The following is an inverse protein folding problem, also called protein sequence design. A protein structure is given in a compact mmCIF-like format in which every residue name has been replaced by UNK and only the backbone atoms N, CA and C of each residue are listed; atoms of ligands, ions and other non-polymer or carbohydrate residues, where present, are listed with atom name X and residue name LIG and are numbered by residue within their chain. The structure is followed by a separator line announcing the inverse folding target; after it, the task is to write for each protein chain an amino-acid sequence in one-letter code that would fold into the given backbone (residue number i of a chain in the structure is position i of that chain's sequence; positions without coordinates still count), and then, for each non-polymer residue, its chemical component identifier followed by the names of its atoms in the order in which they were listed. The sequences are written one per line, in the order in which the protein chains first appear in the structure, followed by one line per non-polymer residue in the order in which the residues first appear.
data_IF_872389802024
#
_entry.id   IF_872389802024
#
_cell.length_a   1.000
_cell.length_b   1.000
_cell.length_c   1.000
_cell.angle_alpha   90.00
_cell.angle_beta   90.00
_cell.angle_gamma   90.00
#
_symmetry.space_group_name_H-M   'P 1'
#
loop_
_entity.id
_entity.type
_entity.pdbx_description
1 polymer ?
#
# COMPACT_ATOMS: atom_id res chain seq x y z
N UNK A 1 9.80 -0.26 45.73
CA UNK A 1 10.86 -1.19 44.99
C UNK A 1 10.31 -1.85 43.80
N UNK A 2 9.56 -2.48 43.41
CA UNK A 2 8.91 -3.82 42.47
C UNK A 2 8.47 -2.35 41.08
N UNK A 3 7.48 -1.23 41.31
CA UNK A 3 7.22 -0.77 40.67
C UNK A 3 7.98 0.27 39.96
N UNK A 4 9.06 0.82 40.25
CA UNK A 4 9.81 1.35 39.60
C UNK A 4 10.90 0.75 38.99
N UNK A 5 11.24 -0.64 39.27
CA UNK A 5 11.61 -1.60 38.32
C UNK A 5 11.00 -1.97 36.96
N UNK A 6 9.85 -2.09 37.44
CA UNK A 6 8.93 -2.70 36.48
C UNK A 6 8.51 -1.33 35.42
N UNK A 7 8.50 -0.39 35.73
CA UNK A 7 8.09 0.83 34.67
C UNK A 7 9.95 1.13 34.41
N UNK A 8 10.97 1.03 34.84
CA UNK A 8 12.37 1.19 34.14
C UNK A 8 12.23 -0.12 33.13
N UNK A 9 11.91 -1.53 33.30
CA UNK A 9 12.09 -2.28 32.15
C UNK A 9 11.32 -1.79 30.89
N UNK A 10 9.98 -1.44 31.24
CA UNK A 10 8.83 -1.38 30.16
C UNK A 10 9.46 -0.41 29.37
N UNK A 11 10.29 0.71 30.16
CA UNK A 11 10.93 1.89 29.07
C UNK A 11 12.01 1.92 28.88
N UNK A 12 12.64 0.63 28.82
CA UNK A 12 13.32 -0.12 28.05
C UNK A 12 13.52 -0.92 27.00
N UNK A 13 11.94 -1.71 27.56
CA UNK A 13 11.22 -2.38 25.99
C UNK A 13 10.98 -1.82 25.39
N UNK A 14 10.34 -0.57 25.76
CA UNK A 14 9.64 0.51 24.45
C UNK A 14 10.69 1.04 23.41
N UNK A 15 11.66 1.69 24.19
CA UNK A 15 13.04 1.85 23.55
C UNK A 15 13.81 0.62 22.63
N UNK A 16 13.64 -0.18 23.02
CA UNK A 16 14.32 -1.24 22.47
C UNK A 16 13.17 -1.70 21.00
N UNK A 17 11.95 -1.60 20.95
CA UNK A 17 11.24 -2.06 20.28
C UNK A 17 11.32 -0.78 18.90
N UNK A 18 11.38 1.04 19.76
CA UNK A 18 11.38 1.82 18.74
C UNK A 18 12.36 1.66 17.61
N UNK A 19 13.87 1.44 18.57
CA UNK A 19 14.47 0.82 18.00
C UNK A 19 14.69 0.12 16.79
N UNK A 20 14.29 -1.08 16.86
CA UNK A 20 14.06 -2.15 16.18
C UNK A 20 13.22 -1.83 15.03
N UNK A 21 12.03 -0.95 15.13
CA UNK A 21 11.32 -0.37 14.31
C UNK A 21 12.48 0.68 13.32
N UNK A 22 13.19 1.38 14.15
CA UNK A 22 13.69 2.43 13.07
C UNK A 22 14.64 1.28 12.04
N UNK A 23 15.79 0.57 12.71
CA UNK A 23 16.37 -0.60 11.80
C UNK A 23 15.66 -1.14 11.07
N UNK A 24 14.57 -1.67 11.08
CA UNK A 24 13.81 -2.26 9.90
C UNK A 24 13.41 -1.37 8.95
N UNK A 25 12.76 -0.08 9.69
CA UNK A 25 12.47 1.07 8.19
C UNK A 25 13.88 1.80 7.58
N UNK A 26 14.95 1.62 8.42
CA UNK A 26 16.02 1.79 7.29
C UNK A 26 16.26 0.90 6.22
N UNK A 27 15.81 -0.58 6.82
CA UNK A 27 16.47 -1.34 5.65
C UNK A 27 15.02 -1.33 4.47
N UNK A 28 13.54 -1.24 5.19
CA UNK A 28 12.61 -0.98 3.99
C UNK A 28 13.03 0.00 3.13
N UNK A 29 13.66 1.35 3.59
CA UNK A 29 13.85 2.30 2.88
C UNK A 29 15.08 1.66 1.48
N UNK A 30 16.09 1.63 2.37
CA UNK A 30 17.39 0.84 1.46
C UNK A 30 16.65 -0.08 0.65
N UNK A 31 15.68 -1.17 1.06
CA UNK A 31 15.35 -2.19 -0.25
C UNK A 31 14.14 -1.90 -1.25
N UNK A 32 13.57 -0.14 -1.08
CA UNK A 32 13.05 0.81 -1.91
C UNK A 32 13.57 1.58 -2.91
N UNK A 33 14.31 1.90 -2.45
CA UNK A 33 15.60 2.94 -3.23
C UNK A 33 16.72 2.15 -4.23
N UNK A 34 16.94 1.29 -3.74
CA UNK A 34 17.72 -0.34 -4.61
C UNK A 34 16.64 -0.87 -5.42
N UNK A 35 15.42 -0.86 -5.45
CA UNK A 35 14.13 -1.21 -6.53
C UNK A 35 14.15 -0.76 -7.26
N UNK A 36 13.88 0.95 -6.93
CA UNK A 36 13.59 2.18 -7.77
C UNK A 36 14.83 2.10 -8.60
N UNK A 37 16.25 1.97 -8.41
CA UNK A 37 17.53 1.95 -9.17
C UNK A 37 17.53 0.73 -10.27
N UNK A 38 16.81 -0.51 -10.11
CA UNK A 38 16.80 -1.58 -10.83
C UNK A 38 15.89 -0.93 -11.95
N UNK A 39 16.58 -1.17 -12.96
CA UNK A 39 16.32 -1.23 -14.61
C UNK A 39 16.01 -2.39 -15.00
N UNK A 40 14.26 -3.08 -15.75
CA UNK A 40 13.99 -4.00 -16.02
C UNK A 40 13.85 -3.90 -17.12
N UNK A 41 15.19 -4.40 -17.77
CA UNK A 41 14.86 -4.41 -19.46
C UNK A 41 13.89 -5.08 -20.52
N UNK A 42 13.90 -6.72 -19.79
CA UNK A 42 13.76 -7.79 -20.52
C UNK A 42 12.04 -8.27 -20.06
N UNK A 43 11.46 -7.73 -19.74
CA UNK A 43 9.67 -7.66 -19.96
C UNK A 43 9.61 -8.59 -20.74
N UNK A 44 8.65 -9.75 -20.95
CA UNK A 44 8.52 -10.65 -22.18
C UNK A 44 7.24 -9.76 -22.36
N UNK A 45 6.84 -9.33 -23.82
CA UNK A 45 6.13 -8.85 -24.55
C UNK A 45 4.62 -10.14 -25.23
N UNK A 46 3.83 -9.02 -24.20
CA UNK A 46 2.74 -10.48 -23.96
C UNK A 46 1.63 -9.98 -23.31
N UNK A 47 2.54 -10.06 -22.18
CA UNK A 47 1.49 -10.46 -20.43
C UNK A 47 0.65 -9.06 -20.56
N UNK A 48 -0.31 -8.70 -20.35
CA UNK A 48 -1.10 -7.36 -19.87
C UNK A 48 -1.18 -6.96 -18.72
N UNK A 49 -1.13 -6.30 -18.13
CA UNK A 49 -1.98 -6.31 -16.13
C UNK A 49 -2.60 -4.68 -16.46
N UNK A 50 -3.66 -5.04 -15.57
CA UNK A 50 -4.44 -4.20 -15.32
C UNK A 50 -4.78 -3.31 -14.09
N UNK A 51 -3.92 -2.45 -13.62
CA UNK A 51 -3.96 -1.53 -12.32
C UNK A 51 -5.43 -1.16 -12.03
N UNK A 52 -5.87 -2.11 -10.98
CA UNK A 52 -6.87 -1.13 -10.54
C UNK A 52 -7.31 -0.75 -9.46
N UNK A 53 -7.70 0.51 -9.36
CA UNK A 53 -7.65 1.69 -8.32
C UNK A 53 -9.32 1.89 -7.58
N UNK A 54 -9.60 1.74 -6.60
CA UNK A 54 -10.80 2.12 -5.55
C UNK A 54 -10.21 3.88 -5.04
N UNK A 55 -11.24 4.82 -5.05
CA UNK A 55 -11.34 6.15 -4.37
C UNK A 55 -9.88 7.12 -4.58
N UNK A 56 -9.45 7.50 -5.70
CA UNK A 56 -8.29 7.86 -6.01
C UNK A 56 -8.70 9.60 -5.52
N UNK A 57 -8.40 10.36 -4.78
CA UNK A 57 -8.32 11.73 -4.12
C UNK A 57 -7.50 12.36 -4.63
N UNK A 58 -6.05 11.70 -4.94
CA UNK A 58 -4.99 12.63 -4.91
C UNK A 58 -4.54 12.28 -6.75
N UNK A 59 -4.48 13.45 -7.44
CA UNK A 59 -4.04 13.42 -8.50
C UNK A 59 -2.85 13.31 -9.18
N UNK A 60 -1.47 12.94 -8.19
CA UNK A 60 -0.17 13.10 -8.14
C UNK A 60 -0.09 10.87 -7.98
N UNK A 61 -1.53 10.22 -7.19
CA UNK A 61 -1.18 9.20 -7.08
C UNK A 61 -1.74 8.71 -8.32
N UNK A 62 -3.00 9.14 -9.40
CA UNK A 62 -3.23 9.02 -10.40
C UNK A 62 -1.89 8.87 -11.78
N UNK A 63 -0.89 10.15 -11.66
CA UNK A 63 -0.16 10.30 -12.42
C UNK A 63 0.93 9.19 -11.78
N UNK A 64 0.98 8.68 -10.75
CA UNK A 64 2.01 7.94 -10.64
C UNK A 64 1.58 6.71 -11.33
N UNK A 65 0.68 6.12 -10.86
CA UNK A 65 -0.21 4.57 -11.74
C UNK A 65 -0.19 4.92 -13.47
N UNK A 66 0.02 5.71 -13.66
CA UNK A 66 0.19 6.11 -15.44
C UNK A 66 1.90 6.02 -16.11
N UNK A 67 2.55 6.13 -14.84
CA UNK A 67 3.86 6.55 -15.21
C UNK A 67 4.79 5.18 -15.59
N UNK A 68 4.57 3.98 -15.91
CA UNK A 68 4.89 2.65 -15.76
C UNK A 68 5.18 3.07 -17.98
N UNK A 69 6.46 2.50 -17.70
CA UNK A 69 6.84 2.79 -19.40
C UNK A 69 6.04 1.28 -20.38
N UNK A 70 5.91 -0.44 -19.44
CA UNK A 70 5.48 -1.36 -19.94
C UNK A 70 4.67 -0.50 -20.96
N UNK A 71 4.37 -1.66 -22.45
CA UNK A 71 3.21 -1.09 -23.13
C UNK A 71 2.16 -1.46 -23.12
N UNK A 72 2.16 -2.60 -22.72
CA UNK A 72 0.41 -3.58 -22.28
C UNK A 72 0.15 -3.30 -20.51
N UNK A 73 0.06 -2.25 -20.31
CA UNK A 73 -1.18 -1.83 -18.98
C UNK A 73 -1.99 -1.17 -19.34
N UNK A 74 -2.73 -0.88 -18.36
CA UNK A 74 -4.05 -0.24 -18.51
C UNK A 74 -4.46 0.25 -16.77
N UNK A 75 -4.60 1.58 -16.42
CA UNK A 75 -5.19 1.61 -15.18
C UNK A 75 -6.69 1.93 -15.04
N UNK A 76 -7.73 1.15 -14.08
CA UNK A 76 -8.84 1.58 -14.29
C UNK A 76 -9.18 2.06 -12.94
N UNK A 77 -9.84 3.47 -12.96
CA UNK A 77 -9.66 4.14 -12.00
C UNK A 77 -11.53 4.42 -11.25
N UNK A 78 -12.24 3.69 -10.14
CA UNK A 78 -12.96 3.89 -9.65
C UNK A 78 -13.52 4.94 -8.88
N UNK A 79 -14.46 5.63 -9.29
CA UNK A 79 -15.39 6.60 -8.54
C UNK A 79 -16.68 6.67 -8.16
N UNK A 80 -17.09 7.22 -7.41
CA UNK A 80 -18.73 7.76 -7.25
C UNK A 80 -18.52 8.99 -7.51
N UNK A 81 -18.86 9.54 -8.73
CA UNK A 81 -18.89 10.92 -9.09
C UNK A 81 -19.89 12.06 -8.24
N UNK A 82 -21.10 11.25 -7.05
CA UNK A 82 -22.00 11.85 -6.57
C UNK A 82 -21.56 12.42 -5.11
N UNK A 83 -20.52 11.47 -4.68
CA UNK A 83 -19.55 12.20 -3.59
C UNK A 83 -18.34 12.54 -3.89
N UNK A 84 -17.88 12.43 -5.15
CA UNK A 84 -16.41 12.34 -5.59
C UNK A 84 -16.91 13.72 -6.57
N UNK A 85 -17.78 15.02 -6.58
CA UNK A 85 -18.43 15.25 -8.05
C UNK A 85 -17.40 16.04 -8.37
N UNK A 86 -16.42 17.08 -7.60
CA UNK A 86 -15.34 17.80 -7.92
C UNK A 86 -14.41 17.55 -8.95
N UNK A 87 -13.55 16.13 -7.99
CA UNK A 87 -12.74 15.38 -8.37
C UNK A 87 -12.96 14.74 -9.50
N UNK A 88 -13.62 14.09 -9.65
CA UNK A 88 -14.56 13.31 -10.72
C UNK A 88 -14.31 14.41 -11.88
N UNK A 89 -15.03 15.45 -11.78
CA UNK A 89 -15.13 16.70 -13.11
C UNK A 89 -13.69 17.01 -13.36
N UNK A 90 -12.91 17.18 -12.71
CA UNK A 90 -11.45 17.86 -12.87
C UNK A 90 -10.77 16.77 -13.26
N UNK A 91 -10.60 15.70 -13.32
CA UNK A 91 -10.18 14.60 -13.84
C UNK A 91 -10.32 14.20 -14.86
N UNK A 92 -12.07 14.50 -15.13
CA UNK A 92 -12.95 14.11 -16.50
C UNK A 92 -12.24 15.41 -17.21
N UNK A 93 -12.29 16.46 -17.04
CA UNK A 93 -11.96 17.71 -17.92
C UNK A 93 -10.37 17.74 -18.25
N UNK A 94 -9.50 17.51 -17.08
CA UNK A 94 -7.67 16.95 -17.04
C UNK A 94 -7.22 16.24 -18.36
N UNK A 95 -8.12 14.83 -18.48
CA UNK A 95 -7.89 13.68 -19.10
C UNK A 95 -8.72 13.64 -20.19
N UNK A 96 -9.35 14.60 -20.60
CA UNK A 96 -10.10 14.66 -21.46
C UNK A 96 -11.26 13.57 -21.79
N UNK A 97 -11.98 13.06 -20.60
CA UNK A 97 -12.81 11.86 -20.39
C UNK A 97 -13.84 11.88 -21.53
N UNK A 98 -14.27 11.09 -22.86
CA UNK A 98 -15.29 10.66 -23.45
C UNK A 98 -16.07 9.52 -22.34
N UNK A 99 -17.48 9.94 -22.52
CA UNK A 99 -18.27 8.41 -22.10
C UNK A 99 -18.39 7.45 -23.23
N UNK A 100 -18.04 5.77 -22.39
CA UNK A 100 -17.88 4.99 -23.72
C UNK A 100 -18.88 4.29 -22.92
N UNK A 101 -20.32 3.64 -23.86
CA UNK A 101 -20.76 2.50 -23.66
C UNK A 101 -20.12 1.21 -23.40
N UNK A 102 -20.67 0.89 -21.94
CA UNK A 102 -20.11 -0.64 -22.04
C UNK A 102 -21.62 -1.61 -20.78
N UNK A 103 -21.06 -2.72 -21.10
CA UNK A 103 -22.23 -3.75 -20.85
C UNK A 103 -21.10 -4.76 -20.06
N UNK A 104 -21.74 -5.43 -18.94
CA UNK A 104 -21.52 -6.14 -18.24
C UNK A 104 -20.73 -7.96 -18.82
N UNK A 105 -19.65 -8.00 -19.26
CA UNK A 105 -19.64 -9.45 -19.07
C UNK A 105 -20.22 -10.50 -18.86
N UNK A 106 -20.39 -10.43 -17.39
CA UNK A 106 -21.86 -11.44 -16.73
C UNK A 106 -20.97 -12.27 -15.98
N UNK A 107 -19.24 -12.17 -16.38
CA UNK A 107 -18.26 -13.26 -15.57
C UNK A 107 -18.06 -12.73 -13.97
N UNK A 108 -18.24 -11.10 -14.00
CA UNK A 108 -18.42 -11.04 -11.80
C UNK A 108 -19.49 -10.19 -11.85
N UNK A 109 -20.05 -10.57 -11.12
CA UNK A 109 -21.59 -9.79 -10.63
C UNK A 109 -21.27 -8.19 -9.90
N UNK A 110 -21.53 -7.23 -11.36
CA UNK A 110 -21.38 -5.80 -10.78
C UNK A 110 -22.29 -5.20 -10.76
N UNK A 111 -22.66 -4.91 -9.48
CA UNK A 111 -23.86 -3.37 -9.70
C UNK A 111 -23.55 -2.31 -9.45
N UNK A 112 -24.30 -1.45 -9.79
CA UNK A 112 -24.00 0.53 -10.00
C UNK A 112 -23.27 0.79 -10.24
N UNK A 113 -22.74 0.42 -11.57
CA UNK A 113 -21.96 1.41 -12.37
C UNK A 113 -22.89 2.27 -13.77
N UNK A 114 -22.13 3.03 -13.36
CA UNK A 114 -23.22 4.31 -14.02
C UNK A 114 -22.55 4.77 -15.12
N UNK A 115 -21.50 4.70 -15.48
CA UNK A 115 -20.86 5.26 -16.85
C UNK A 115 -19.26 4.85 -16.75
N UNK A 116 -18.82 4.47 -18.01
CA UNK A 116 -17.42 4.58 -18.11
C UNK A 116 -16.84 5.74 -19.22
N UNK A 117 -16.12 6.29 -18.85
CA UNK A 117 -14.84 7.15 -19.45
C UNK A 117 -13.78 6.68 -20.01
N UNK A 118 -13.10 7.05 -21.44
CA UNK A 118 -11.68 6.69 -21.67
C UNK A 118 -11.23 7.78 -22.05
N UNK A 119 -10.20 7.87 -21.71
CA UNK A 119 -9.07 9.35 -22.52
C UNK A 119 -9.42 9.32 -24.05
N UNK A 120 -9.67 10.51 -24.49
CA UNK A 120 -9.15 11.00 -25.99
C UNK A 120 -7.64 11.09 -26.13
N UNK A 121 -6.93 11.79 -25.40
CA UNK A 121 -5.62 12.02 -25.36
C UNK A 121 -5.03 10.39 -25.93
N UNK A 122 -4.12 10.61 -26.52
CA UNK A 122 -3.31 9.32 -26.71
C UNK A 122 -2.56 8.84 -25.81
N UNK A 123 -1.72 9.90 -25.15
CA UNK A 123 -0.70 9.82 -23.86
C UNK A 123 -1.73 9.02 -22.95
N UNK A 124 -2.59 9.24 -22.67
CA UNK A 124 -3.93 8.59 -21.43
C UNK A 124 -4.58 7.74 -22.22
N UNK A 125 -4.08 7.19 -23.22
CA UNK A 125 -5.29 5.85 -23.68
C UNK A 125 -5.48 4.81 -22.50
N UNK A 126 -4.03 4.37 -22.01
CA UNK A 126 -4.30 3.57 -20.66
C UNK A 126 -5.01 3.33 -19.59
N UNK A 127 -5.80 5.23 -19.50
CA UNK A 127 -6.86 5.48 -18.15
C UNK A 127 -8.08 5.08 -18.58
N UNK A 128 -8.89 4.51 -18.02
CA UNK A 128 -10.19 4.11 -17.70
C UNK A 128 -10.53 4.71 -16.64
N UNK A 129 -11.85 5.00 -16.21
CA UNK A 129 -12.43 5.96 -15.14
C UNK A 129 -14.10 5.23 -15.08
N UNK A 130 -14.16 4.82 -14.37
CA UNK A 130 -15.33 3.93 -13.79
C UNK A 130 -16.42 4.61 -12.53
N UNK A 131 -17.14 5.10 -12.86
CA UNK A 131 -18.41 6.10 -12.13
C UNK A 131 -19.03 4.97 -11.89
N UNK A 132 -19.08 4.55 -10.38
CA UNK A 132 -20.07 3.14 -9.61
C UNK A 132 -20.20 4.22 -8.03
N UNK A 133 -21.65 3.24 -7.96
CA UNK A 133 -22.00 4.04 -6.59
C UNK A 133 -20.59 3.33 -5.79
N UNK A 134 -20.41 3.86 -4.65
CA UNK A 134 -19.30 3.34 -3.69
C UNK A 134 -20.28 2.45 -2.38
N UNK A 135 -19.96 0.89 -2.73
CA UNK A 135 -20.56 -0.16 -1.81
C UNK A 135 -19.51 -0.16 -0.49
N UNK A 136 -18.64 0.20 -1.02
CA UNK A 136 -16.80 -0.37 -0.60
C UNK A 136 -16.23 -0.99 -1.38
N UNK A 137 -14.69 -1.10 -0.91
CA UNK A 137 -13.06 -1.33 -2.14
C UNK A 137 -13.50 -2.48 -2.51
N UNK A 138 -14.21 -3.37 -2.43
CA UNK A 138 -14.27 -4.70 -2.43
C UNK A 138 -15.06 -4.83 -4.30
N UNK A 139 -16.26 -4.00 -3.84
CA UNK A 139 -16.98 -3.95 -5.11
C UNK A 139 -16.62 -2.73 -5.88
N UNK A 140 -15.50 -1.99 -5.28
CA UNK A 140 -15.18 -0.86 -6.64
C UNK A 140 -13.96 -2.10 -7.31
N UNK A 141 -13.25 -3.10 -6.65
CA UNK A 141 -12.49 -3.77 -7.44
C UNK A 141 -12.67 -4.55 -8.24
N UNK A 142 -14.29 -5.34 -7.75
CA UNK A 142 -14.73 -6.15 -8.78
C UNK A 142 -15.11 -5.54 -9.89
N UNK A 143 -15.75 -3.80 -9.86
CA UNK A 143 -16.00 -3.18 -10.99
C UNK A 143 -14.84 -2.86 -11.96
N UNK A 144 -13.76 -2.60 -11.54
CA UNK A 144 -12.91 -2.20 -11.52
C UNK A 144 -12.51 -3.40 -12.46
N UNK A 145 -12.62 -4.85 -12.25
CA UNK A 145 -11.97 -5.91 -13.18
C UNK A 145 -12.68 -6.37 -13.88
N UNK A 146 -14.41 -5.82 -13.72
CA UNK A 146 -15.01 -6.35 -14.91
C UNK A 146 -14.86 -5.41 -15.99
N UNK A 147 -14.35 -4.15 -15.98
CA UNK A 147 -13.91 -3.36 -16.97
C UNK A 147 -12.59 -3.70 -17.67
N UNK A 148 -11.70 -4.28 -16.88
CA UNK A 148 -10.47 -4.44 -17.04
C UNK A 148 -10.25 -5.13 -18.30
N UNK A 149 -9.11 -4.77 -19.17
CA UNK A 149 -8.90 -5.69 -20.48
C UNK A 149 -7.92 -6.61 -20.52
N UNK A 150 -7.53 -6.60 -19.43
CA UNK A 150 -6.06 -7.38 -19.26
C UNK A 150 -6.23 -8.52 -18.33
N UNK A 151 -5.94 -9.78 -18.41
CA UNK A 151 -6.15 -11.05 -17.95
C UNK A 151 -5.31 -11.05 -16.26
N UNK A 152 -4.15 -10.27 -15.86
CA UNK A 152 -3.64 -9.94 -14.53
C UNK A 152 -3.94 -8.39 -14.30
N UNK A 153 -4.38 -8.33 -12.87
CA UNK A 153 -5.18 -7.66 -12.02
C UNK A 153 -4.17 -7.14 -10.98
N UNK A 154 -4.14 -5.97 -10.83
CA UNK A 154 -2.99 -5.21 -9.73
C UNK A 154 -4.06 -4.49 -8.94
N UNK A 155 -4.60 -4.57 -7.71
CA UNK A 155 -5.57 -3.67 -6.97
C UNK A 155 -4.68 -2.54 -6.47
N UNK A 156 -4.82 -1.62 -6.19
CA UNK A 156 -4.16 -0.38 -5.92
C UNK A 156 -4.77 0.18 -4.74
N UNK A 157 -4.99 0.37 -3.26
CA UNK A 157 -5.55 0.90 -2.65
C UNK A 157 -5.41 2.38 -2.86
N UNK A 158 -6.59 3.03 -1.77
CA UNK A 158 -6.07 4.77 -1.67
C UNK A 158 -4.82 4.95 -1.12
N UNK A 159 -3.99 5.79 -1.87
CA UNK A 159 -3.46 6.21 -1.21
C UNK A 159 -1.38 5.65 -1.16
N UNK A 160 -1.66 4.69 -2.02
CA UNK A 160 -0.63 3.60 -2.37
C UNK A 160 -0.19 3.97 -4.15
N UNK A 161 1.12 3.86 -4.27
CA UNK A 161 2.01 4.37 -5.31
C UNK A 161 2.63 2.91 -5.87
N UNK A 162 2.91 3.29 -7.26
CA UNK A 162 3.65 2.05 -7.42
C UNK A 162 5.39 2.46 -7.82
N UNK A 163 6.14 1.68 -7.07
CA UNK A 163 7.32 1.52 -7.27
C UNK A 163 7.83 1.59 -9.15
N UNK A 164 9.00 2.37 -9.50
CA UNK A 164 9.27 2.49 -10.93
C UNK A 164 9.79 0.57 -10.79
N UNK A 165 9.40 0.70 -12.61
CA UNK A 165 9.76 -0.91 -12.54
C UNK A 165 8.50 -2.05 -11.88
N UNK A 166 7.83 -1.76 -11.06
CA UNK A 166 6.94 -2.80 -10.71
C UNK A 166 5.91 -3.32 -11.59
N UNK A 167 5.30 -2.74 -12.71
CA UNK A 167 4.74 -3.86 -13.64
C UNK A 167 6.45 -4.47 -14.55
N UNK A 168 6.93 -4.24 -14.97
CA UNK A 168 8.12 -5.09 -15.66
C UNK A 168 8.20 -6.20 -15.09
N UNK A 169 8.63 -5.41 -13.43
CA UNK A 169 9.10 -7.02 -12.31
C UNK A 169 7.83 -7.59 -12.53
N UNK A 170 6.74 -7.48 -12.77
CA UNK A 170 5.62 -8.55 -12.44
C UNK A 170 5.06 -9.36 -13.60
N UNK A 171 5.65 -8.50 -14.51
CA UNK A 171 5.62 -9.36 -16.08
C UNK A 171 6.62 -10.09 -16.29
N UNK A 172 7.89 -9.63 -15.41
CA UNK A 172 9.14 -10.42 -15.75
C UNK A 172 8.75 -11.48 -14.99
N UNK A 173 8.23 -11.86 -13.51
CA UNK A 173 7.70 -13.05 -13.19
C UNK A 173 6.92 -13.76 -13.32
N UNK A 174 6.12 -13.21 -14.30
CA UNK A 174 4.78 -14.30 -14.99
C UNK A 174 5.22 -14.78 -15.84
N UNK A 175 6.47 -14.42 -16.97
CA UNK A 175 7.21 -14.81 -18.11
C UNK A 175 8.29 -15.43 -17.62
N UNK A 176 8.86 -15.86 -16.10
CA UNK A 176 9.77 -16.80 -15.82
C UNK A 176 8.95 -18.61 -15.84
N UNK A 177 7.86 -18.34 -15.95
CA UNK A 177 6.81 -19.22 -15.53
C UNK A 177 6.13 -19.74 -16.73
N UNK A 178 5.15 -21.26 -17.29
CA UNK A 178 4.57 -20.96 -18.41
C UNK A 178 3.55 -20.44 -18.52
N UNK A 179 2.94 -19.95 -19.21
CA UNK A 179 1.59 -19.05 -19.86
C UNK A 179 0.55 -19.86 -18.85
N UNK A 180 -0.16 -18.75 -18.03
CA UNK A 180 -1.27 -19.61 -16.77
C UNK A 180 -1.10 -20.42 -16.01
N UNK A 181 0.26 -20.85 -15.36
CA UNK A 181 0.49 -21.32 -14.49
C UNK A 181 0.73 -20.24 -13.14
N UNK A 182 0.81 -19.15 -13.01
CA UNK A 182 0.45 -18.67 -11.72
C UNK A 182 -0.63 -17.56 -11.84
N UNK A 183 -0.77 -18.09 -10.58
CA UNK A 183 -2.64 -16.91 -10.47
C UNK A 183 -2.34 -15.93 -9.46
N UNK A 184 -1.25 -16.01 -8.95
CA UNK A 184 -1.15 -15.25 -7.52
C UNK A 184 0.49 -14.60 -7.31
N UNK A 185 1.23 -13.75 -7.97
CA UNK A 185 2.15 -12.98 -7.35
C UNK A 185 1.84 -12.10 -6.27
N UNK A 186 2.71 -12.14 -5.12
CA UNK A 186 2.21 -11.11 -4.07
C UNK A 186 4.00 -10.57 -3.47
N UNK A 187 3.69 -9.27 -3.01
CA UNK A 187 5.00 -9.08 -2.19
C UNK A 187 4.41 -8.48 -0.80
N UNK A 188 5.31 -8.45 0.07
CA UNK A 188 5.22 -8.80 1.47
C UNK A 188 6.12 -7.36 2.24
N UNK A 189 6.99 -6.75 1.14
CA UNK A 189 7.77 -5.62 1.75
C UNK A 189 7.24 -4.62 0.64
N UNK A 190 7.47 -3.65 1.77
CA UNK A 190 7.23 -1.95 1.55
C UNK A 190 4.99 -2.36 1.47
N UNK A 191 4.54 -1.43 1.20
CA UNK A 191 2.57 -1.66 0.85
C UNK A 191 2.43 -3.24 0.39
N UNK A 192 1.72 -3.85 1.07
CA UNK A 192 1.07 -5.22 0.16
C UNK A 192 0.86 -5.54 -1.33
N UNK A 193 1.60 -5.84 -2.03
CA UNK A 193 0.76 -6.03 -3.38
C UNK A 193 0.75 -7.02 -3.81
N UNK A 194 -1.37 -7.22 -4.45
CA UNK A 194 -1.46 -8.84 -4.81
C UNK A 194 -1.60 -8.48 -6.53
N UNK A 195 -0.92 -9.46 -7.30
CA UNK A 195 -1.26 -9.19 -8.70
C UNK A 195 -1.94 -11.01 -8.54
N UNK A 196 -3.34 -10.88 -9.37
CA UNK A 196 -4.09 -11.97 -9.28
C UNK A 196 -4.25 -12.06 -10.47
N UNK A 197 -4.79 -13.31 -11.13
CA UNK A 197 -5.25 -14.30 -12.77
C UNK A 197 -6.49 -13.60 -12.20
N UNK A 198 -6.98 -13.16 -13.56
CA UNK A 198 -8.83 -13.06 -13.55
C UNK A 198 -9.42 -14.46 -13.22
N UNK A 199 -9.24 -15.17 -13.98
CA UNK A 199 -9.41 -16.25 -13.82
C UNK A 199 -9.63 -17.14 -12.68
N UNK A 200 -8.78 -16.58 -11.53
CA UNK A 200 -8.58 -17.07 -10.13
C UNK A 200 -9.64 -16.08 -9.22
N UNK A 201 -9.81 -14.84 -9.65
CA UNK A 201 -10.70 -13.72 -9.45
C UNK A 201 -12.14 -14.27 -9.89
N UNK A 202 -12.23 -14.84 -10.46
CA UNK A 202 -13.74 -15.16 -11.50
C UNK A 202 -14.84 -16.59 -10.21
N UNK A 203 -13.25 -17.14 -10.06
CA UNK A 203 -13.43 -18.25 -9.80
C UNK A 203 -13.78 -18.59 -8.42
N UNK A 204 -13.20 -17.53 -7.62
CA UNK A 204 -13.32 -17.14 -6.18
C UNK A 204 -14.53 -16.35 -6.24
N UNK A 205 -15.50 -15.35 -7.32
CA UNK A 205 -16.47 -15.04 -7.11
C UNK A 205 -16.28 -13.20 -6.25
N UNK A 206 -15.10 -12.64 -6.91
CA UNK A 206 -14.86 -11.67 -6.85
C UNK A 206 -13.74 -11.49 -5.62
N UNK A 207 -13.49 -10.12 -5.23
CA UNK A 207 -12.52 -9.21 -4.29
C UNK A 207 -13.17 -10.44 -2.75
N UNK A 208 -14.67 -9.57 -2.59
CA UNK A 208 -15.33 -9.52 -1.31
C UNK A 208 -15.31 -11.19 -0.83
N UNK A 209 -15.14 -12.23 -1.54
CA UNK A 209 -15.24 -13.57 -1.33
C UNK A 209 -13.59 -14.28 -1.02
N UNK A 210 -12.84 -12.97 -0.77
CA UNK A 210 -11.24 -13.68 -0.62
C UNK A 210 -10.70 -14.71 -1.20
N UNK A 211 -10.12 -14.62 -2.93
CA UNK A 211 -9.79 -14.79 -3.89
C UNK A 211 -8.62 -15.54 -3.72
N UNK A 212 -7.85 -15.34 -2.40
CA UNK A 212 -6.35 -15.63 -1.94
C UNK A 212 -6.34 -17.15 -1.23
N UNK A 213 -7.83 -17.66 -1.06
CA UNK A 213 -7.88 -18.98 -0.07
C UNK A 213 -7.38 -19.84 -1.15
N UNK A 214 -8.74 -19.79 -2.32
CA UNK A 214 -8.76 -20.97 -3.14
C UNK A 214 -7.70 -21.08 -3.96
N UNK A 215 -6.64 -20.14 -4.69
CA UNK A 215 -5.16 -20.28 -5.18
C UNK A 215 -4.25 -21.69 -4.39
N UNK A 216 -4.00 -23.10 -5.25
CA UNK A 216 -2.82 -23.73 -5.13
C UNK A 216 -1.92 -23.15 -4.74
N UNK A 217 -1.05 -23.37 -3.41
CA UNK A 217 0.07 -23.04 -2.79
C UNK A 217 1.65 -23.07 -4.41
N UNK A 218 1.28 -24.18 -5.26
CA UNK A 218 2.19 -24.22 -6.68
C UNK A 218 1.84 -23.26 -7.83
N UNK A 219 0.57 -22.71 -7.68
CA UNK A 219 0.01 -21.13 -8.48
C UNK A 219 0.27 -20.08 -7.67
N UNK A 220 0.84 -20.31 -6.64
CA UNK A 220 1.60 -18.39 -5.98
C UNK A 220 3.05 -18.29 -6.45
N UNK A 221 3.68 -17.22 -6.56
CA UNK A 221 4.37 -16.29 -6.00
C UNK A 221 4.94 -15.83 -4.80
N UNK A 222 5.64 -15.72 -4.05
CA UNK A 222 6.12 -14.25 -3.28
C UNK A 222 7.34 -13.62 -3.54
N UNK A 223 7.34 -12.60 -4.30
CA UNK A 223 8.10 -11.52 -4.11
C UNK A 223 8.70 -10.98 -2.50
N UNK A 224 10.10 -11.14 -2.32
CA UNK A 224 11.02 -10.30 -1.16
C UNK A 224 11.29 -8.96 -1.84
N UNK A 225 10.54 -8.69 -2.87
CA UNK A 225 10.93 -6.89 -3.13
C UNK A 225 9.57 -5.90 -2.92
N UNK A 226 9.74 -4.90 -2.31
CA UNK A 226 8.49 -3.97 -2.98
C UNK A 226 8.40 -3.28 -3.66
N UNK A 227 7.33 -3.43 -4.04
CA UNK A 227 6.38 -3.02 -5.15
C UNK A 227 5.66 -2.02 -5.34
N UNK A 228 4.96 -2.19 -4.36
CA UNK A 228 4.25 -0.55 -3.79
C UNK A 228 4.73 0.36 -2.44
N UNK A 229 4.35 1.20 -2.57
CA UNK A 229 4.84 2.55 -1.79
C UNK A 229 3.64 2.89 -1.06
N UNK A 230 3.78 3.89 -0.04
CA UNK A 230 2.77 4.69 0.55
C UNK A 230 2.75 5.77 -0.45
N UNK A 231 1.71 6.61 -0.88
CA UNK A 231 2.27 8.22 -1.13
C UNK A 231 2.44 9.31 -0.11
N UNK A 232 2.78 9.86 -0.67
CA UNK A 232 3.36 10.88 0.48
C UNK A 232 2.26 11.75 1.53
N UNK A 233 0.93 11.72 0.43
CA UNK A 233 0.18 12.37 1.98
C UNK A 233 -0.18 11.32 2.79
N UNK A 234 -0.02 10.19 2.67
CA UNK A 234 -0.03 8.69 3.50
C UNK A 234 0.84 9.01 4.85
N UNK A 235 2.08 9.32 4.51
CA UNK A 235 3.57 9.41 5.32
C UNK A 235 3.27 10.20 6.60
N UNK A 236 2.06 11.10 6.74
CA UNK A 236 2.09 11.36 8.33
C UNK A 236 1.81 10.51 9.35
N UNK A 237 2.34 10.15 10.47
CA UNK A 237 1.72 9.78 11.65
C UNK A 237 1.06 10.94 12.29
N UNK A 238 -0.38 10.56 13.19
CA UNK A 238 -0.56 11.48 13.81
C UNK A 238 0.31 11.48 15.56
N UNK A 239 1.07 12.64 15.15
CA UNK A 239 1.75 13.25 16.79
C UNK A 239 1.79 12.39 17.87
N UNK A 240 0.65 12.16 18.36
CA UNK A 240 0.49 11.71 19.48
C UNK A 240 0.77 10.17 19.89
N UNK A 241 1.45 9.61 19.14
CA UNK A 241 2.22 7.97 19.21
C UNK A 241 3.68 8.56 20.04
N UNK A 242 3.91 9.47 19.70
CA UNK A 242 5.20 10.01 20.43
C UNK A 242 5.43 10.46 21.66
N UNK A 243 4.41 11.08 21.80
CA UNK A 243 4.14 10.99 23.17
C UNK A 243 4.50 10.01 24.38
N UNK A 244 3.64 8.89 23.65
CA UNK A 244 3.39 7.76 24.75
C UNK A 244 4.65 7.68 25.67
N UNK A 245 5.94 6.89 24.86
CA UNK A 245 7.40 6.97 25.17
C UNK A 245 7.50 8.26 26.26
N UNK A 246 7.42 9.30 26.11
CA UNK A 246 7.43 10.12 27.01
C UNK A 246 7.49 10.26 27.58
N UNK A 247 5.78 10.19 27.88
CA UNK A 247 4.93 10.17 28.81
C UNK A 247 5.44 9.07 30.20
N UNK A 248 5.75 7.34 29.52
CA UNK A 248 6.18 6.80 30.39
C UNK A 248 7.66 7.21 30.80
N UNK A 249 8.33 7.56 30.38
CA UNK A 249 9.85 7.77 30.98
C UNK A 249 9.25 9.38 31.64
N UNK A 250 8.50 10.23 31.69
CA UNK A 250 8.11 11.09 32.71
C UNK A 250 8.10 10.41 33.89
N UNK A 251 6.77 9.55 33.97
CA UNK A 251 6.14 8.86 34.87
C UNK A 251 7.41 8.31 36.15
N UNK A 252 8.18 7.33 35.02
CA UNK A 252 9.29 6.41 36.00
C UNK A 252 10.74 7.36 36.43
N UNK A 253 10.57 8.53 35.91
CA UNK A 253 11.48 9.70 36.36
C UNK A 253 10.92 10.12 37.57
N UNK A 254 9.67 10.88 37.63
CA UNK A 254 8.98 10.95 38.69
C UNK A 254 8.62 10.41 39.79
N UNK A 255 8.59 8.84 39.70
CA UNK A 255 8.97 7.57 41.00
C UNK A 255 9.75 7.61 41.23
N UNK A 256 11.17 7.41 40.33
CA UNK A 256 12.53 7.16 40.88
C UNK A 256 13.08 8.32 41.71
N UNK A 257 12.22 9.71 41.40
CA UNK A 257 13.03 10.88 42.51
C UNK A 257 12.11 10.96 43.52
N UNK A 258 10.85 10.51 43.93
CA UNK A 258 10.07 10.11 44.80
C UNK A 258 10.40 9.31 45.72
N UNK A 259 11.25 8.09 44.81
CA UNK A 259 11.59 7.02 45.83
C UNK A 259 12.70 7.24 46.01
N UNK A 260 13.44 8.25 46.27
CA UNK A 260 15.40 9.30 46.49
C UNK A 260 16.18 7.82 45.93
N UNK A 261 15.82 7.54 44.77
CA UNK A 261 16.88 6.82 44.08
C UNK A 261 17.45 7.56 42.53
N UNK A 262 18.23 8.30 43.12
CA UNK A 262 19.58 9.16 42.31
C UNK A 262 19.79 8.44 40.92
N UNK A 263 19.97 7.42 41.10
CA UNK A 263 20.93 6.06 39.99
C UNK A 263 19.48 5.85 39.44
N UNK A 264 18.69 5.39 39.60
CA UNK A 264 17.56 5.06 38.53
C UNK A 264 17.45 6.74 37.92
N UNK A 265 17.30 6.89 38.52
CA UNK A 265 16.90 8.75 37.84
C UNK A 265 17.52 8.81 36.81
N UNK A 266 19.10 8.99 37.07
CA UNK A 266 19.97 8.99 35.60
C UNK A 266 19.89 7.92 34.97
N UNK A 267 19.42 7.15 35.32
CA UNK A 267 19.58 5.96 34.24
C UNK A 267 18.31 6.41 33.11
N UNK A 268 17.07 6.38 33.81
CA UNK A 268 15.97 7.19 33.16
C UNK A 268 15.93 8.29 32.25
N UNK A 269 16.89 9.81 32.95
CA UNK A 269 17.01 10.42 32.10
C UNK A 269 18.09 10.00 30.60
N UNK A 270 19.36 9.47 30.75
CA UNK A 270 19.97 8.49 29.71
C UNK A 270 19.14 8.10 29.03
N UNK A 271 18.36 6.98 29.08
CA UNK A 271 17.44 6.23 28.47
C UNK A 271 16.42 7.40 27.40
N UNK A 272 15.96 8.34 28.39
CA UNK A 272 15.60 9.34 27.14
C UNK A 272 16.14 10.02 26.31
N UNK A 273 16.97 10.72 26.58
CA UNK A 273 18.09 11.21 25.99
C UNK A 273 18.57 10.68 24.75
N UNK A 274 18.94 9.03 24.85
CA UNK A 274 18.98 8.07 23.77
C UNK A 274 18.02 8.09 22.88
N UNK A 275 16.84 8.23 23.41
CA UNK A 275 15.34 7.73 22.55
C UNK A 275 15.44 9.09 22.00
N UNK A 276 15.16 10.59 22.60
CA UNK A 276 15.31 11.43 21.79
C UNK A 276 16.20 11.46 20.56
N UNK A 277 17.59 11.39 20.97
CA UNK A 277 18.73 11.43 19.44
C UNK A 277 18.52 10.45 18.63
N UNK A 278 17.54 9.09 19.41
CA UNK A 278 17.44 7.88 18.10
C UNK A 278 15.76 8.59 16.81
N UNK A 279 15.11 9.54 17.48
CA UNK A 279 14.26 10.09 17.22
C UNK A 279 14.55 11.20 15.92
N UNK A 280 15.83 12.19 16.69
CA UNK A 280 16.04 12.81 15.71
C UNK A 280 16.36 12.23 14.75
N UNK A 281 18.07 11.49 15.29
CA UNK A 281 18.62 10.83 13.87
C UNK A 281 17.42 10.18 12.83
N UNK A 282 16.09 9.71 13.20
CA UNK A 282 15.12 9.01 12.64
C UNK A 282 14.78 10.27 11.31
N UNK A 283 14.33 11.05 12.08
CA UNK A 283 13.91 12.58 11.32
C UNK A 283 14.91 13.08 10.71
N UNK A 284 15.94 13.01 10.57
CA UNK A 284 17.44 13.78 9.90
C UNK A 284 17.71 12.80 8.71
N UNK A 285 17.66 11.46 8.91
CA UNK A 285 18.01 10.66 8.15
C UNK A 285 17.11 9.75 7.04
N UNK A 286 15.93 9.93 8.02
CA UNK A 286 14.58 9.52 6.91
C UNK A 286 13.45 9.94 6.57
N UNK A 287 13.47 11.20 7.16
CA UNK A 287 12.30 12.43 6.97
C UNK A 287 10.84 11.79 6.84
N UNK A 288 10.30 11.56 8.41
CA UNK A 288 8.73 11.30 8.60
C UNK A 288 8.94 9.72 8.75
N UNK A 289 9.21 8.95 10.01
CA UNK A 289 9.59 7.68 9.95
C UNK A 289 9.12 6.64 10.36
N UNK A 290 7.57 7.34 10.78
CA UNK A 290 6.52 6.79 11.56
C UNK A 290 5.39 6.43 11.07
N UNK A 291 5.39 6.08 9.65
CA UNK A 291 4.15 5.32 9.36
C UNK A 291 4.06 3.46 9.27
N UNK A 292 4.77 2.88 10.49
CA UNK A 292 5.27 1.30 10.54
C UNK A 292 4.42 0.88 11.90
N UNK A 293 4.53 1.40 13.08
CA UNK A 293 3.89 0.89 14.01
C UNK A 293 2.28 0.24 13.50
N UNK A 294 1.32 0.57 12.47
CA UNK A 294 0.09 0.46 12.57
C UNK A 294 0.51 -1.30 11.38
N UNK A 295 1.60 -1.64 10.58
CA UNK A 295 1.78 -2.74 10.34
C UNK A 295 2.15 -3.86 11.07
N UNK A 296 2.56 -3.56 12.40
CA UNK A 296 2.71 -4.46 13.23
C UNK A 296 1.19 -4.62 14.31
N UNK A 297 0.36 -4.18 14.38
CA UNK A 297 -1.14 -4.68 14.64
C UNK A 297 -1.80 -5.46 13.27
N UNK A 298 -2.16 -6.53 14.17
CA UNK A 298 -1.80 -7.60 13.50
C UNK A 298 -3.30 -8.11 12.30
N UNK A 299 -2.52 -8.56 11.42
CA UNK A 299 -3.30 -9.23 10.00
C UNK A 299 -4.60 -9.29 9.93
N UNK A 300 -5.62 -9.27 10.92
CA UNK A 300 -7.20 -8.86 10.99
C UNK A 300 -7.00 -7.63 10.29
N UNK A 301 -6.50 -6.46 9.78
CA UNK A 301 -6.79 -5.45 9.05
C UNK A 301 -6.64 -5.12 7.65
N UNK A 302 -5.42 -5.95 6.84
CA UNK A 302 -4.67 -6.49 5.67
C UNK A 302 -5.60 -6.94 4.75
N UNK A 303 -6.80 -7.94 5.43
CA UNK A 303 -7.85 -8.71 5.16
C UNK A 303 -9.43 -7.79 5.53
N UNK A 304 -9.44 -6.88 5.25
CA UNK A 304 -10.49 -6.01 5.14
C UNK A 304 -10.80 -5.18 3.82
N UNK A 305 -9.98 -5.37 2.93
CA UNK A 305 -10.00 -5.13 1.63
C UNK A 305 -9.02 -5.75 0.83
N UNK A 306 -8.96 -6.94 1.39
CA UNK A 306 -9.15 -8.38 0.10
C UNK A 306 -9.98 -9.68 0.43
#
# INVERSE_FOLDING_TARGET
MKLALLLFFAAAAVCACTLLLLILRARERRLLAAAARAAYSDAPDGIGISVLCSGVTDPAQLENLLSSEYSRYEVVAVFDSRRQTAEFRALAARYRMIRVEWAPTGELEVAGVRALGRSRKRCFRRLVLVDRVFDGAAGDFDAAAAVATYDYLLPVGRGQCLLPGTVERLVAELGSEPPGSLDLVRSHLGEPAVLLSREALVAAGGFGMRPLRGIPRSRRRTLWEPLLAPSEARRSLPRRWLFLPALLLAAAFGLSVAAGRWTAAAAVVTAALVWAAAACVSRAVFGEAWSGLRRFIPIRRIFRYY
#
